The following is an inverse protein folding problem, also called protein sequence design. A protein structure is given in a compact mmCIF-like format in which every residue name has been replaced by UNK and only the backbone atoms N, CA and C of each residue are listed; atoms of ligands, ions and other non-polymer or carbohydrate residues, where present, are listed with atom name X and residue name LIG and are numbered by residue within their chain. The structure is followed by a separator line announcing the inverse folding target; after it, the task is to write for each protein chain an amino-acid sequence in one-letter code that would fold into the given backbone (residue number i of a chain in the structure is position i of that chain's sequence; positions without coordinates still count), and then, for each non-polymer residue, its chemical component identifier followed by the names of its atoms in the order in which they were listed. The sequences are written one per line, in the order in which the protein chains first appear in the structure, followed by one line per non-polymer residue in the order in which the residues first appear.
data_IF_332717257928
#
_entry.id   IF_332717257928
#
_cell.length_a   1.000
_cell.length_b   1.000
_cell.length_c   1.000
_cell.angle_alpha   90.00
_cell.angle_beta   90.00
_cell.angle_gamma   90.00
#
_symmetry.space_group_name_H-M   'P 1'
#
loop_
_entity.id
_entity.type
_entity.pdbx_description
1 polymer ?
#
# COMPACT_ATOMS: atom_id res chain seq x y z
N UNK A 1 4.33 36.78 -4.74
CA UNK A 1 3.31 36.06 -3.51
C UNK A 1 4.14 36.24 -2.15
N UNK A 2 5.21 36.97 -1.73
CA UNK A 2 5.32 36.24 -0.18
C UNK A 2 5.28 38.19 0.08
N UNK A 3 4.72 38.40 1.27
CA UNK A 3 4.76 38.99 2.28
C UNK A 3 5.24 38.96 3.90
N UNK A 4 6.00 39.28 4.27
CA UNK A 4 6.36 39.17 5.71
C UNK A 4 5.19 39.07 6.66
N UNK A 5 4.57 40.30 6.56
CA UNK A 5 3.29 40.54 7.58
C UNK A 5 2.45 39.45 7.83
N UNK A 6 2.34 38.94 6.33
CA UNK A 6 1.36 37.44 5.85
C UNK A 6 1.93 35.82 6.73
N UNK A 7 3.23 36.62 7.54
CA UNK A 7 3.65 34.90 7.70
C UNK A 7 3.40 35.71 9.61
N UNK A 8 3.92 37.07 9.84
CA UNK A 8 3.28 36.71 11.18
C UNK A 8 2.02 36.52 12.11
N UNK A 9 1.12 37.28 11.12
CA UNK A 9 -0.43 36.95 10.88
C UNK A 9 -0.93 35.37 11.10
N UNK A 10 -0.25 34.42 10.55
CA UNK A 10 -0.33 33.02 10.09
C UNK A 10 -0.69 32.13 11.51
N UNK A 11 -1.77 31.81 11.84
CA UNK A 11 -2.00 31.24 13.48
C UNK A 11 -1.61 29.45 12.94
N UNK A 12 -1.45 28.86 14.36
CA UNK A 12 -0.88 27.18 14.65
C UNK A 12 -1.97 26.42 13.75
N UNK A 13 -3.32 27.00 13.60
CA UNK A 13 -4.34 26.50 13.32
C UNK A 13 -4.04 26.58 11.48
N UNK A 14 -3.99 27.96 11.04
CA UNK A 14 -3.94 27.65 9.50
C UNK A 14 -2.87 27.08 8.85
N UNK A 15 -1.77 26.94 9.96
CA UNK A 15 -0.74 26.23 9.54
C UNK A 15 -0.83 24.77 9.32
N UNK A 16 -1.64 24.37 10.66
CA UNK A 16 -2.00 22.88 10.37
C UNK A 16 -3.17 22.61 8.86
N UNK A 17 -3.90 23.25 8.92
CA UNK A 17 -4.67 23.54 7.86
C UNK A 17 -4.09 23.30 6.35
N UNK A 18 -3.38 24.67 6.06
CA UNK A 18 -2.00 24.63 4.96
C UNK A 18 -1.50 23.35 4.80
N UNK A 19 -0.77 22.67 5.96
CA UNK A 19 -0.04 21.41 5.70
C UNK A 19 -0.86 20.00 5.44
N UNK A 20 -2.31 20.15 5.99
CA UNK A 20 -3.80 19.17 5.74
C UNK A 20 -3.80 19.20 4.27
N UNK A 21 -4.50 20.42 3.99
CA UNK A 21 -4.66 20.71 2.58
C UNK A 21 -3.67 20.18 1.39
N UNK A 22 -2.06 20.97 1.46
CA UNK A 22 -0.82 20.30 0.67
C UNK A 22 -0.85 18.85 0.61
N UNK A 23 -0.98 17.79 1.98
CA UNK A 23 -0.81 16.19 1.36
C UNK A 23 -1.79 15.92 1.41
N UNK A 24 -3.46 16.22 1.42
CA UNK A 24 -4.71 15.78 0.57
C UNK A 24 -4.05 16.10 -0.80
N UNK A 25 -4.01 17.26 -1.26
CA UNK A 25 -3.82 17.76 -2.67
C UNK A 25 -2.81 16.77 -3.14
N UNK A 26 -1.66 16.53 -2.65
CA UNK A 26 -0.59 16.04 -3.32
C UNK A 26 -0.94 14.72 -3.55
N UNK A 27 -2.05 13.68 -2.14
CA UNK A 27 -1.96 12.33 -2.31
C UNK A 27 -2.96 12.44 -3.39
N UNK A 28 -3.98 13.42 -3.64
CA UNK A 28 -5.20 13.46 -4.16
C UNK A 28 -4.42 13.57 -6.43
N UNK A 29 -3.13 14.20 -6.07
CA UNK A 29 -3.01 14.58 -7.35
C UNK A 29 -2.54 13.33 -8.27
N UNK A 30 -1.71 12.60 -7.06
CA UNK A 30 -0.50 11.04 -7.18
C UNK A 30 -2.12 10.41 -8.00
N UNK A 31 -3.41 9.94 -6.96
CA UNK A 31 -4.16 8.56 -7.03
C UNK A 31 -5.13 9.60 -8.33
N UNK A 32 -5.14 10.45 -8.72
CA UNK A 32 -5.70 10.91 -9.80
C UNK A 32 -4.96 10.72 -11.30
N UNK A 33 -3.50 11.10 -11.15
CA UNK A 33 -2.87 10.52 -12.23
C UNK A 33 -2.95 9.29 -12.05
N UNK A 34 -2.64 8.40 -11.25
CA UNK A 34 -2.64 6.66 -10.95
C UNK A 34 -4.07 6.37 -11.96
N UNK A 35 -5.10 6.26 -11.08
CA UNK A 35 -6.77 6.49 -11.78
C UNK A 35 -7.11 7.10 -13.44
N UNK A 36 -5.96 7.88 -13.89
CA UNK A 36 -6.20 8.46 -15.22
C UNK A 36 -5.76 7.52 -15.54
N UNK A 37 -4.17 6.97 -15.43
CA UNK A 37 -3.26 6.05 -16.45
C UNK A 37 -3.88 4.40 -16.22
N UNK A 38 -3.98 4.03 -15.09
CA UNK A 38 -4.77 2.56 -14.68
C UNK A 38 -6.69 2.79 -15.43
N UNK A 39 -7.16 4.06 -15.48
CA UNK A 39 -8.27 4.10 -16.43
C UNK A 39 -9.64 3.95 -15.08
N UNK A 40 -9.41 4.34 -14.22
CA UNK A 40 -9.96 3.76 -13.06
C UNK A 40 -11.11 4.87 -12.57
N UNK A 41 -12.36 4.93 -12.84
CA UNK A 41 -13.52 5.93 -12.39
C UNK A 41 -13.64 6.01 -11.03
N UNK A 42 -13.87 5.28 -10.10
CA UNK A 42 -14.02 4.81 -8.75
C UNK A 42 -12.37 4.59 -7.89
N UNK A 43 -12.19 5.52 -7.09
CA UNK A 43 -11.09 5.41 -6.09
C UNK A 43 -10.68 5.19 -4.91
N UNK A 44 -10.88 3.70 -4.61
CA UNK A 44 -11.37 3.74 -3.04
C UNK A 44 -9.85 4.30 -1.77
N UNK A 45 -10.27 5.15 -1.52
CA UNK A 45 -9.29 6.04 -0.69
C UNK A 45 -9.45 5.05 1.25
N UNK A 46 -8.04 4.71 1.26
CA UNK A 46 -7.90 3.85 2.60
C UNK A 46 -6.60 4.43 3.23
N UNK A 47 -6.71 4.56 5.00
CA UNK A 47 -5.75 4.11 5.69
C UNK A 47 -6.62 5.27 6.95
N UNK A 48 -5.93 4.93 7.89
CA UNK A 48 -5.95 5.92 9.29
C UNK A 48 -5.99 7.37 9.51
N UNK A 49 -5.37 7.74 8.16
CA UNK A 49 -5.26 9.59 7.80
C UNK A 49 -6.73 9.81 7.54
N UNK A 50 -7.36 9.03 7.50
CA UNK A 50 -8.80 9.66 6.95
C UNK A 50 -9.98 9.49 7.82
N UNK A 51 -9.31 8.69 9.16
CA UNK A 51 -10.38 7.79 10.26
C UNK A 51 -10.58 9.53 11.08
N UNK A 52 -11.84 9.64 11.43
CA UNK A 52 -12.93 10.20 11.65
C UNK A 52 -12.45 12.05 11.27
N UNK A 53 -11.80 11.78 10.13
CA UNK A 53 -11.40 13.18 9.29
C UNK A 53 -12.71 13.37 8.16
N UNK A 54 -13.29 14.11 8.49
CA UNK A 54 -14.60 14.67 7.81
C UNK A 54 -14.24 15.53 6.17
N UNK A 55 -13.26 16.31 7.11
CA UNK A 55 -12.22 17.09 6.03
C UNK A 55 -11.41 16.88 5.12
N UNK A 56 -10.91 15.78 5.28
CA UNK A 56 -9.93 15.35 4.52
C UNK A 56 -10.55 14.14 3.68
N UNK A 57 -11.85 13.65 3.64
CA UNK A 57 -12.45 13.21 2.97
C UNK A 57 -12.96 13.47 1.82
N UNK A 58 -13.90 15.00 2.19
CA UNK A 58 -14.68 15.93 1.52
C UNK A 58 -13.57 16.87 0.46
N UNK A 59 -12.43 16.92 0.98
CA UNK A 59 -11.15 17.70 0.41
C UNK A 59 -10.77 16.23 -0.76
N UNK A 60 -10.75 15.55 -0.54
CA UNK A 60 -10.16 14.17 -1.79
C UNK A 60 -11.51 13.89 -2.63
N UNK A 61 -12.68 14.33 -2.30
CA UNK A 61 -13.81 13.78 -3.42
C UNK A 61 -14.17 15.09 -4.03
N UNK A 62 -13.95 16.17 -3.66
CA UNK A 62 -14.02 17.51 -4.49
C UNK A 62 -12.89 17.61 -5.41
N UNK A 63 -11.45 17.26 -5.01
CA UNK A 63 -10.39 17.30 -5.84
C UNK A 63 -10.64 16.25 -6.91
N UNK A 64 -11.04 14.86 -6.80
CA UNK A 64 -11.35 13.98 -7.61
C UNK A 64 -12.64 15.06 -8.72
N UNK A 65 -13.71 14.83 -8.27
CA UNK A 65 -14.58 15.64 -9.05
C UNK A 65 -14.21 16.63 -9.45
N UNK A 66 -13.81 17.48 -9.36
CA UNK A 66 -13.42 18.96 -9.98
C UNK A 66 -12.03 18.49 -11.09
N UNK A 67 -11.07 17.55 -11.03
CA UNK A 67 -10.06 17.38 -11.27
C UNK A 67 -10.50 16.94 -12.57
N UNK A 68 -11.39 15.75 -12.28
CA UNK A 68 -11.75 15.19 -13.77
C UNK A 68 -13.00 15.51 -14.30
N UNK A 69 -13.64 16.55 -13.66
CA UNK A 69 -15.33 17.12 -14.53
C UNK A 69 -16.53 16.01 -14.09
N UNK A 70 -16.36 15.23 -12.89
CA UNK A 70 -17.57 14.72 -12.44
C UNK A 70 -16.96 13.20 -13.09
N UNK A 71 -15.97 12.80 -13.72
CA UNK A 71 -15.61 11.32 -14.57
C UNK A 71 -15.31 10.47 -13.30
N UNK A 72 -14.34 10.60 -12.23
CA UNK A 72 -13.41 9.88 -11.20
C UNK A 72 -14.40 10.40 -9.56
N UNK A 73 -14.94 9.31 -9.27
CA UNK A 73 -15.66 9.42 -7.87
C UNK A 73 -14.45 8.61 -6.52
N UNK A 74 -14.34 9.51 -5.88
CA UNK A 74 -13.92 9.27 -4.54
C UNK A 74 -14.68 8.19 -3.69
N UNK A 75 -14.57 7.22 -3.36
CA UNK A 75 -15.07 6.10 -2.45
C UNK A 75 -14.41 6.04 -1.15
N UNK A 76 -14.82 5.92 0.03
CA UNK A 76 -14.09 5.72 1.06
C UNK A 76 -14.82 4.65 2.15
N UNK A 77 -14.33 4.22 2.99
CA UNK A 77 -14.37 2.89 4.03
C UNK A 77 -15.06 3.33 4.97
N UNK A 78 -16.13 2.69 5.69
CA UNK A 78 -16.87 3.17 7.34
C UNK A 78 -15.73 2.48 8.24
N UNK A 79 -15.70 1.40 7.68
CA UNK A 79 -15.07 -0.12 8.53
C UNK A 79 -13.74 -0.50 8.48
N UNK A 80 -12.88 0.53 7.79
CA UNK A 80 -11.33 0.13 7.51
C UNK A 80 -10.55 -0.59 8.94
N UNK A 81 -10.60 -0.24 10.05
CA UNK A 81 -10.31 -0.91 11.48
C UNK A 81 -10.84 -1.46 11.92
N UNK A 82 -10.69 -2.98 12.06
CA UNK A 82 -11.01 -3.78 12.72
C UNK A 82 -10.88 -3.38 14.31
N UNK A 83 -12.92 -3.29 15.03
CA UNK A 83 -12.58 -2.95 16.47
C UNK A 83 -12.75 -4.21 16.62
N UNK A 84 -11.33 -4.37 17.74
CA UNK A 84 -11.47 -5.58 18.91
C UNK A 84 -12.82 -5.98 19.52
N UNK A 85 -13.59 -6.47 18.70
CA UNK A 85 -15.52 -7.29 19.26
C UNK A 85 -14.68 -7.79 20.18
N UNK A 86 -14.77 -7.05 21.32
CA UNK A 86 -15.42 -7.34 22.22
C UNK A 86 -16.58 -8.25 22.41
N UNK A 87 -17.13 -9.58 23.40
CA UNK A 87 -17.57 -10.51 23.38
C UNK A 87 -19.14 -9.93 22.33
N UNK A 88 -19.83 -10.75 21.39
CA UNK A 88 -20.88 -10.64 21.12
C UNK A 88 -20.49 -12.32 20.34
N UNK A 89 -21.28 -13.13 21.07
CA UNK A 89 -21.41 -14.47 20.69
C UNK A 89 -22.27 -14.70 19.66
N UNK A 90 -21.71 -15.68 18.63
CA UNK A 90 -22.71 -15.66 17.47
C UNK A 90 -22.65 -16.44 16.51
N UNK A 91 -22.89 -17.46 15.85
CA UNK A 91 -22.94 -18.60 15.71
C UNK A 91 -21.95 -19.30 14.69
N UNK A 92 -21.74 -18.23 13.70
CA UNK A 92 -20.32 -18.55 12.81
C UNK A 92 -18.94 -18.04 13.46
N UNK A 93 -18.59 -17.70 14.66
CA UNK A 93 -17.91 -17.95 16.09
C UNK A 93 -16.88 -19.23 15.77
N UNK A 94 -17.70 -20.36 15.43
CA UNK A 94 -16.87 -21.83 15.69
C UNK A 94 -15.81 -22.31 14.58
N UNK A 95 -16.29 -21.94 13.48
CA UNK A 95 -15.27 -22.06 12.53
C UNK A 95 -13.74 -21.32 12.46
N UNK A 96 -14.24 -19.73 13.52
CA UNK A 96 -13.11 -18.89 12.94
C UNK A 96 -12.11 -19.20 14.86
N UNK A 97 -12.27 -20.28 15.36
CA UNK A 97 -11.24 -20.50 16.87
C UNK A 97 -10.31 -21.58 16.07
N UNK A 98 -10.73 -22.38 14.87
CA UNK A 98 -10.04 -23.73 14.72
C UNK A 98 -8.95 -23.24 13.27
N UNK A 99 -9.07 -22.28 12.66
CA UNK A 99 -8.14 -21.35 11.52
C UNK A 99 -8.01 -22.64 10.98
N UNK A 100 -9.03 -23.46 10.03
CA UNK A 100 -9.42 -24.64 9.00
C UNK A 100 -8.80 -24.09 7.59
N UNK A 101 -9.62 -22.74 7.35
CA UNK A 101 -8.53 -21.93 6.52
C UNK A 101 -7.82 -20.74 6.62
N UNK A 102 -7.13 -20.50 5.42
CA UNK A 102 -5.75 -19.64 5.67
C UNK A 102 -6.25 -18.40 6.35
N UNK A 103 -5.01 -18.07 7.65
CA UNK A 103 -5.92 -17.42 8.36
C UNK A 103 -3.91 -16.82 9.19
N UNK A 104 -4.54 -15.37 10.03
CA UNK A 104 -3.41 -14.90 10.52
C UNK A 104 -2.98 -15.64 11.86
N UNK A 105 -2.29 -16.48 11.32
CA UNK A 105 -1.61 -17.28 12.70
C UNK A 105 -0.15 -17.78 12.02
N UNK A 106 0.54 -17.66 13.01
CA UNK A 106 1.75 -18.54 12.69
C UNK A 106 2.44 -20.13 12.12
N UNK A 107 1.37 -20.62 11.81
CA UNK A 107 0.86 -21.80 11.02
C UNK A 107 1.11 -21.25 9.60
N UNK A 108 0.32 -19.84 9.30
CA UNK A 108 0.39 -20.00 7.39
C UNK A 108 1.03 -18.76 7.66
N UNK A 109 1.09 -17.89 8.43
CA UNK A 109 2.28 -17.07 8.24
C UNK A 109 3.46 -17.13 9.28
N UNK A 110 4.43 -17.87 8.92
CA UNK A 110 5.28 -18.19 9.31
C UNK A 110 6.52 -17.25 9.50
N UNK A 111 6.73 -16.46 8.56
CA UNK A 111 7.56 -15.33 8.79
C UNK A 111 8.72 -15.82 9.09
N UNK A 112 9.33 -16.66 7.95
CA UNK A 112 10.78 -17.83 8.40
C UNK A 112 11.72 -17.17 8.18
N UNK A 113 12.14 -15.81 9.10
CA UNK A 113 13.74 -15.20 8.64
C UNK A 113 14.50 -16.11 8.54
N UNK A 114 14.52 -17.63 8.76
CA UNK A 114 16.24 -17.91 8.62
C UNK A 114 16.54 -18.68 7.30
N UNK A 115 15.03 -19.10 6.60
CA UNK A 115 15.00 -19.43 5.19
C UNK A 115 15.22 -18.41 4.10
N UNK A 116 15.11 -17.31 4.95
CA UNK A 116 15.35 -15.82 3.98
C UNK A 116 16.32 -15.77 3.88
N UNK A 117 16.94 -15.62 4.89
CA UNK A 117 18.70 -15.31 5.30
C UNK A 117 19.43 -16.25 3.97
N UNK A 118 19.74 -17.86 4.39
CA UNK A 118 19.77 -18.94 3.54
C UNK A 118 19.16 -18.42 2.21
N UNK A 119 18.00 -18.22 1.30
CA UNK A 119 17.90 -17.92 0.17
C UNK A 119 18.30 -16.78 -0.43
N UNK A 120 18.78 -15.53 0.20
CA UNK A 120 19.18 -14.67 0.29
C UNK A 120 20.60 -14.80 -0.29
N UNK A 121 21.53 -16.07 0.64
CA UNK A 121 22.65 -15.82 0.64
C UNK A 121 22.99 -17.04 -0.40
N UNK A 122 22.38 -18.00 -0.96
CA UNK A 122 22.57 -19.34 -1.40
C UNK A 122 22.01 -18.56 -3.25
N UNK A 123 21.09 -17.67 -3.41
CA UNK A 123 20.53 -17.58 -4.37
C UNK A 123 20.42 -16.51 -5.15
N UNK A 124 20.84 -14.98 -4.17
CA UNK A 124 21.08 -13.75 -5.37
C UNK A 124 22.44 -13.85 -5.24
N UNK A 125 22.98 -14.30 -6.32
CA UNK A 125 24.43 -13.91 -6.83
C UNK A 125 25.10 -12.51 -7.18
N UNK A 126 25.94 -11.94 -6.86
CA UNK A 126 26.14 -10.77 -6.84
C UNK A 126 25.46 -9.62 -6.29
N UNK A 127 25.21 -9.46 -5.64
CA UNK A 127 24.35 -8.43 -4.86
C UNK A 127 23.99 -8.76 -3.21
N UNK A 128 25.24 -8.34 -2.39
CA UNK A 128 25.68 -8.79 -1.03
C UNK A 128 25.39 -7.61 0.06
N UNK A 129 25.10 -6.46 -0.44
CA UNK A 129 24.55 -5.39 -0.08
C UNK A 129 23.23 -5.19 -0.13
N UNK A 130 21.91 -5.93 -1.00
CA UNK A 130 20.59 -6.33 -1.12
C UNK A 130 20.26 -7.29 -0.11
N UNK A 131 20.89 -8.31 0.48
CA UNK A 131 20.89 -9.47 1.35
C UNK A 131 21.05 -8.77 2.30
N UNK A 132 21.93 -8.16 3.17
CA UNK A 132 22.15 -7.06 4.18
C UNK A 132 20.60 -6.20 4.56
N UNK A 133 20.39 -5.19 3.38
CA UNK A 133 19.29 -4.21 3.63
C UNK A 133 18.15 -5.20 3.54
N UNK A 134 17.87 -6.15 2.91
CA UNK A 134 16.66 -6.77 3.30
C UNK A 134 16.32 -7.37 3.95
N UNK A 135 17.16 -8.41 4.61
CA UNK A 135 17.46 -9.13 5.87
C UNK A 135 17.06 -8.07 6.99
N UNK A 136 17.20 -7.28 7.47
CA UNK A 136 17.72 -5.94 8.20
C UNK A 136 16.13 -5.57 8.51
N UNK A 137 15.65 -4.76 7.23
CA UNK A 137 14.66 -4.43 7.03
C UNK A 137 13.35 -4.80 7.28
N UNK A 138 12.86 -5.83 6.74
CA UNK A 138 12.33 -6.63 6.94
C UNK A 138 12.24 -7.51 8.55
N UNK A 139 13.72 -8.16 9.20
CA UNK A 139 13.71 -8.83 10.41
C UNK A 139 13.07 -7.28 11.35
N UNK A 140 13.72 -5.78 11.47
CA UNK A 140 13.37 -5.31 12.38
C UNK A 140 11.51 -4.57 12.20
N UNK A 141 11.18 -4.72 10.89
CA UNK A 141 9.65 -4.67 10.63
C UNK A 141 8.60 -5.39 11.69
N UNK A 142 9.29 -7.18 11.60
CA UNK A 142 8.47 -8.27 11.57
C UNK A 142 8.50 -7.99 13.12
N UNK A 143 10.23 -7.58 14.12
CA UNK A 143 10.19 -8.03 15.29
C UNK A 143 9.47 -6.42 16.19
N UNK A 144 9.42 -5.34 15.54
CA UNK A 144 8.87 -4.54 16.22
C UNK A 144 7.28 -4.76 16.46
N UNK A 145 7.12 -5.35 18.45
CA UNK A 145 5.18 -4.84 18.31
C UNK A 145 4.69 -4.08 18.00
N UNK A 146 3.93 -3.91 16.94
CA UNK A 146 2.81 -2.63 16.28
C UNK A 146 3.32 -1.78 15.90
N UNK A 147 4.15 -1.90 14.49
CA UNK A 147 5.18 -1.15 13.73
C UNK A 147 4.45 0.18 13.57
N UNK A 148 5.06 1.57 13.34
CA UNK A 148 4.00 2.71 13.36
C UNK A 148 3.62 2.94 12.44
N UNK A 149 4.60 2.46 11.27
CA UNK A 149 4.38 2.78 9.72
C UNK A 149 4.68 1.35 9.18
N UNK A 150 4.13 1.11 7.82
CA UNK A 150 3.92 -0.29 6.98
C UNK A 150 5.16 0.07 6.42
N UNK A 151 5.95 -1.37 6.22
CA UNK A 151 7.48 -1.47 5.44
C UNK A 151 7.12 -1.41 3.46
N UNK A 152 7.98 -0.86 2.94
CA UNK A 152 7.29 -0.64 1.56
C UNK A 152 9.38 -1.18 0.92
N UNK A 153 9.00 -1.66 0.10
CA UNK A 153 10.64 -2.00 -0.84
C UNK A 153 10.50 -1.62 -2.19
N UNK A 154 11.26 -1.20 -2.22
CA UNK A 154 11.35 -0.78 -4.10
C UNK A 154 12.64 -1.55 -4.76
N UNK A 155 12.60 -1.94 -5.27
CA UNK A 155 13.70 -2.70 -6.26
C UNK A 155 14.25 -2.18 -7.48
N UNK A 156 15.11 -1.35 -7.85
CA UNK A 156 14.89 -1.02 -8.95
C UNK A 156 16.87 -1.59 -9.61
N UNK A 157 16.89 -1.15 -10.67
CA UNK A 157 18.22 -1.94 -12.13
C UNK A 157 17.72 -1.82 -13.27
N UNK A 158 18.33 -3.22 -14.32
CA UNK A 158 17.84 -3.08 -15.55
C UNK A 158 17.49 -4.73 -15.45
N UNK A 159 16.60 -4.75 -16.69
CA UNK A 159 15.85 -6.71 -16.96
C UNK A 159 17.25 -7.35 -16.46
N UNK A 160 16.72 -8.65 -15.70
CA UNK A 160 17.37 -9.40 -15.43
C UNK A 160 18.42 -9.32 -13.96
N UNK A 161 18.49 -8.42 -13.70
CA UNK A 161 19.10 -8.12 -11.77
C UNK A 161 18.56 -8.41 -11.04
N UNK A 162 17.47 -9.70 -10.86
CA UNK A 162 17.32 -10.11 -10.12
C UNK A 162 15.72 -9.72 -9.02
N UNK A 163 15.18 -8.21 -9.45
CA UNK A 163 14.36 -8.42 -8.63
C UNK A 163 13.34 -8.89 -8.20
N UNK A 164 12.47 -9.16 -9.25
CA UNK A 164 11.58 -9.84 -9.53
C UNK A 164 11.74 -11.76 -8.70
N UNK A 165 12.75 -12.07 -8.23
CA UNK A 165 13.24 -13.34 -7.61
C UNK A 165 13.79 -12.77 -5.89
N UNK A 166 14.23 -12.05 -6.02
CA UNK A 166 14.65 -11.21 -4.79
C UNK A 166 12.67 -11.46 -3.73
N UNK A 167 11.79 -10.99 -5.05
CA UNK A 167 10.30 -10.57 -4.26
C UNK A 167 9.55 -12.06 -3.94
N UNK A 168 9.92 -12.87 -5.03
CA UNK A 168 9.51 -14.11 -4.49
C UNK A 168 10.56 -14.79 -3.62
N UNK A 169 11.58 -14.88 -3.24
CA UNK A 169 11.84 -15.42 -2.17
C UNK A 169 11.13 -14.50 -0.55
N UNK A 170 11.15 -13.37 -0.51
CA UNK A 170 10.32 -12.38 0.38
C UNK A 170 9.26 -13.27 0.74
N UNK A 171 8.60 -13.32 -0.41
CA UNK A 171 6.97 -14.18 0.20
C UNK A 171 7.14 -15.61 0.30
N UNK A 172 7.69 -16.32 -0.34
CA UNK A 172 8.05 -17.77 -0.36
C UNK A 172 8.19 -18.12 1.37
N UNK A 173 8.88 -17.12 1.58
CA UNK A 173 9.79 -17.71 3.64
C UNK A 173 8.51 -17.06 4.45
N UNK A 174 7.62 -15.88 4.22
CA UNK A 174 6.83 -15.00 4.50
C UNK A 174 5.53 -15.98 5.15
N UNK A 175 5.51 -16.40 3.74
CA UNK A 175 3.95 -17.33 3.81
C UNK A 175 4.02 -18.55 3.27
N UNK A 176 3.31 -19.33 4.34
CA UNK A 176 3.22 -20.85 3.73
C UNK A 176 2.80 -21.33 2.52
N UNK A 177 2.07 -20.43 1.82
CA UNK A 177 1.17 -20.90 0.38
C UNK A 177 2.36 -20.04 -0.78
N UNK A 178 3.34 -19.65 -0.34
CA UNK A 178 4.12 -18.47 -1.02
C UNK A 178 2.87 -17.22 -1.87
N UNK A 179 2.74 -17.18 -3.53
CA UNK A 179 2.28 -16.43 -3.92
C UNK A 179 0.84 -17.44 -4.53
N UNK A 180 0.50 -18.18 -3.59
CA UNK A 180 -0.52 -18.52 -3.38
C UNK A 180 -1.17 -18.34 -2.11
N UNK A 181 -0.95 -17.79 -1.15
CA UNK A 181 -1.54 -16.81 -0.09
C UNK A 181 -2.23 -15.54 -0.73
N UNK A 182 -3.39 -16.35 0.42
CA UNK A 182 -4.24 -15.14 0.38
C UNK A 182 -4.13 -13.31 0.79
N UNK A 183 -2.80 -13.63 0.95
CA UNK A 183 -2.18 -12.14 1.90
C UNK A 183 -1.40 -12.33 1.16
N UNK A 184 -0.67 -12.70 -0.13
CA UNK A 184 0.45 -12.34 -1.38
C UNK A 184 -0.64 -12.08 -2.29
N UNK A 185 -0.04 -10.91 -3.03
CA UNK A 185 -0.47 -10.73 -4.54
C UNK A 185 0.62 -10.36 -5.05
N UNK A 186 0.72 -10.90 -6.20
CA UNK A 186 1.42 -10.09 -7.45
C UNK A 186 0.57 -9.61 -8.81
N UNK A 187 0.81 -8.34 -8.48
CA UNK A 187 0.76 -7.69 -9.81
C UNK A 187 2.27 -7.62 -11.10
N UNK A 188 1.35 -7.81 -12.33
CA UNK A 188 2.44 -8.24 -13.51
C UNK A 188 1.98 -7.15 -14.37
N UNK A 189 2.32 -6.03 -14.77
CA UNK A 189 1.38 -5.04 -16.12
C UNK A 189 0.78 -5.54 -17.11
N UNK A 190 1.75 -6.18 -17.78
CA UNK A 190 1.30 -6.99 -19.02
C UNK A 190 0.87 -8.09 -18.79
N UNK A 191 0.30 -8.21 -17.90
CA UNK A 191 -0.92 -9.47 -17.83
C UNK A 191 -2.08 -8.82 -17.12
N UNK A 192 -1.79 -8.63 -16.05
CA UNK A 192 -2.54 -8.16 -14.91
C UNK A 192 -3.54 -6.66 -15.47
N UNK A 193 -2.60 -5.98 -16.18
CA UNK A 193 -3.06 -4.58 -17.28
C UNK A 193 -2.98 -4.58 -18.64
N UNK A 194 -2.99 -5.39 -19.18
CA UNK A 194 -2.97 -5.68 -20.65
C UNK A 194 -3.94 -4.57 -21.43
N UNK A 195 -3.19 -4.15 -22.05
CA UNK A 195 -4.12 -3.06 -22.87
C UNK A 195 -3.98 -4.10 -24.49
N UNK A 196 -5.70 -4.56 -24.48
CA UNK A 196 -6.02 -4.93 -25.79
C UNK A 196 -5.77 -4.22 -27.25
N UNK A 197 -5.82 -2.79 -27.14
CA UNK A 197 -6.09 -1.68 -28.80
C UNK A 197 -5.27 -0.73 -28.61
N UNK A 198 -4.69 -0.71 -29.47
CA UNK A 198 -4.03 0.32 -29.87
C UNK A 198 -4.18 1.99 -30.04
N UNK A 199 -5.88 2.07 -29.66
CA UNK A 199 -6.51 3.21 -29.19
C UNK A 199 -5.90 3.95 -27.93
N UNK A 200 -6.34 2.71 -27.20
CA UNK A 200 -5.72 2.77 -25.94
C UNK A 200 -4.06 3.61 -25.75
N UNK A 201 -3.10 2.81 -25.92
CA UNK A 201 -1.85 2.79 -26.52
C UNK A 201 -1.56 4.03 -27.08
N UNK A 202 -2.58 5.16 -27.53
CA UNK A 202 -2.42 6.45 -28.34
C UNK A 202 -2.75 7.84 -27.66
N UNK A 203 -3.55 7.02 -26.28
CA UNK A 203 -3.78 7.79 -25.38
C UNK A 203 -2.28 8.24 -24.71
N UNK A 204 -1.45 7.49 -24.07
CA UNK A 204 -0.31 7.51 -23.49
C UNK A 204 1.21 8.26 -23.69
N UNK A 205 0.80 8.09 -25.57
CA UNK A 205 1.93 9.18 -26.15
C UNK A 205 1.62 10.88 -25.93
N UNK A 206 2.09 11.34 -25.63
CA UNK A 206 2.53 13.07 -25.67
C UNK A 206 3.37 13.43 -26.68
#
# INVERSE_FOLDING_TARGET
MNLPEKREQATNADLARATLVTVLNNIGSISMMCARTENVDRILFSGSFLRINGLSMRILAYAMDYWSSGQIKAVFLEHEIRKTQRVMVNFASFFRAFCIWECCSKYWIPMNMTQLDVRLKEQLMGQPLVHNLIFTSISSHINTEHPSKALVLSLHGSTGTGKNFVAKHIIESLYRNGYKSKYARLYVASRDFMHHDEEHLRQYKV
#
